data_IF_120508147614
#
_entry.id   IF_120508147614
#
_cell.length_a   1.000
_cell.length_b   1.000
_cell.length_c   1.000
_cell.angle_alpha   90.00
_cell.angle_beta   90.00
_cell.angle_gamma   90.00
#
_symmetry.space_group_name_H-M   'P 1'
#
loop_
_entity.id
_entity.type
_entity.pdbx_description
1 polymer ?
#
# COMPACT_ATOMS: atom_id res chain seq x y z
N UNK A 1 -27.97 9.36 -0.08
CA UNK A 1 -27.04 10.29 -0.25
C UNK A 1 -25.53 8.83 -0.39
N UNK A 2 -25.46 8.70 -1.65
CA UNK A 2 -24.78 8.26 -2.49
C UNK A 2 -23.40 8.69 -2.54
N UNK A 3 -22.47 7.94 -1.84
CA UNK A 3 -21.11 8.79 -2.15
C UNK A 3 -20.45 8.43 -3.42
N UNK A 4 -20.68 9.54 -4.41
CA UNK A 4 -19.82 9.14 -5.47
C UNK A 4 -18.67 8.55 -5.78
N UNK A 5 -18.24 7.94 -6.11
CA UNK A 5 -16.64 7.34 -6.17
C UNK A 5 -15.95 7.96 -7.44
N UNK A 6 -15.07 9.51 -6.74
CA UNK A 6 -14.47 9.82 -7.60
C UNK A 6 -13.12 8.75 -8.04
N UNK A 7 -13.28 8.56 -9.32
CA UNK A 7 -12.20 7.83 -10.14
C UNK A 7 -11.29 9.07 -10.42
N UNK A 8 -10.52 8.79 -9.51
CA UNK A 8 -9.04 9.45 -9.63
C UNK A 8 -8.11 8.85 -10.53
N UNK A 9 -7.88 9.62 -11.93
CA UNK A 9 -6.95 9.00 -12.69
C UNK A 9 -5.77 7.72 -12.73
N UNK A 10 -5.09 7.17 -13.63
CA UNK A 10 -4.27 6.45 -13.44
C UNK A 10 -3.08 6.94 -12.65
N UNK A 11 -3.05 6.35 -11.12
CA UNK A 11 -2.29 6.91 -10.22
C UNK A 11 -0.85 6.14 -10.46
N UNK A 12 -0.48 7.51 -10.84
CA UNK A 12 0.98 7.04 -11.11
C UNK A 12 2.05 6.24 -9.72
N UNK A 13 2.80 5.84 -9.98
CA UNK A 13 3.76 4.64 -8.80
C UNK A 13 3.80 6.13 -7.98
N UNK A 14 3.91 5.61 -6.34
CA UNK A 14 4.23 6.52 -5.51
C UNK A 14 5.31 6.94 -5.52
N UNK A 15 5.59 7.99 -5.61
CA UNK A 15 7.33 8.68 -5.16
C UNK A 15 7.49 8.33 -3.96
N UNK A 16 8.53 8.06 -3.63
CA UNK A 16 9.14 7.38 -2.27
C UNK A 16 8.59 8.27 -1.04
N UNK A 17 9.09 9.59 -1.71
CA UNK A 17 9.13 10.71 -0.63
C UNK A 17 7.38 10.93 0.45
N UNK A 18 6.36 9.89 -0.20
CA UNK A 18 5.44 10.46 0.17
C UNK A 18 5.42 8.71 0.97
N UNK A 19 6.01 7.86 1.93
CA UNK A 19 5.64 7.10 2.13
C UNK A 19 5.67 7.54 3.59
N UNK A 20 4.55 6.89 4.69
CA UNK A 20 4.41 7.63 5.79
C UNK A 20 5.92 7.08 6.87
N UNK A 21 6.13 7.88 7.34
CA UNK A 21 6.93 7.57 8.80
C UNK A 21 6.69 5.89 9.61
N UNK A 22 7.85 5.70 10.13
CA UNK A 22 7.26 4.43 11.26
C UNK A 22 6.83 5.45 12.26
N UNK A 23 6.04 4.48 12.63
CA UNK A 23 5.30 5.23 13.74
C UNK A 23 6.15 5.28 15.19
N UNK A 24 6.25 6.18 15.81
CA UNK A 24 7.06 6.29 17.04
C UNK A 24 6.38 6.64 17.97
N UNK A 25 4.98 6.71 18.13
CA UNK A 25 3.86 6.95 18.64
C UNK A 25 2.38 6.38 18.46
N UNK A 26 1.33 6.27 19.06
CA UNK A 26 -0.03 6.22 18.51
C UNK A 26 -1.02 6.97 17.25
N UNK A 27 -0.64 8.34 18.07
CA UNK A 27 -1.05 8.97 16.63
C UNK A 27 -0.41 9.34 15.63
N UNK A 28 1.03 8.89 15.04
CA UNK A 28 1.65 8.21 14.18
C UNK A 28 1.24 7.11 13.52
N UNK A 29 0.99 6.13 14.29
CA UNK A 29 0.56 4.55 14.22
C UNK A 29 -0.54 4.96 13.09
N UNK A 30 -1.63 5.78 13.72
CA UNK A 30 -2.99 6.09 13.68
C UNK A 30 -3.28 6.46 12.31
N UNK A 31 -2.45 7.62 11.52
CA UNK A 31 -2.13 8.43 10.86
C UNK A 31 -1.74 7.69 9.56
N UNK A 32 -0.52 7.17 10.14
CA UNK A 32 -0.16 6.12 9.16
C UNK A 32 -0.91 4.80 8.18
N UNK A 33 -1.47 4.40 8.99
CA UNK A 33 -2.66 3.31 8.98
C UNK A 33 -3.57 3.82 8.08
N UNK A 34 -4.28 4.75 8.63
CA UNK A 34 -5.55 6.14 7.30
C UNK A 34 -4.78 5.79 6.27
N UNK A 35 -3.53 6.71 5.81
CA UNK A 35 -3.40 6.86 4.43
C UNK A 35 -2.75 5.71 3.93
N UNK A 36 -2.13 4.93 4.41
CA UNK A 36 -2.07 3.51 3.52
C UNK A 36 -3.45 3.03 3.14
N UNK A 37 -4.23 2.94 3.96
CA UNK A 37 -5.94 2.28 3.87
C UNK A 37 -6.04 2.92 2.73
N UNK A 38 -6.24 4.11 2.78
CA UNK A 38 -6.95 5.23 2.10
C UNK A 38 -6.68 5.13 0.69
N UNK A 39 -4.50 5.25 0.41
CA UNK A 39 -3.98 4.46 -0.81
C UNK A 39 -5.11 3.15 -1.49
N UNK A 40 -4.42 2.28 -1.23
CA UNK A 40 -5.51 0.79 -1.51
C UNK A 40 -6.55 0.83 -1.35
N UNK A 41 -7.53 1.56 -0.87
CA UNK A 41 -9.03 1.57 -1.56
C UNK A 41 -9.23 2.31 -2.83
N UNK A 42 -8.22 3.56 -2.80
CA UNK A 42 -7.84 4.34 -4.44
C UNK A 42 -7.74 3.48 -5.44
N UNK A 43 -6.59 2.50 -5.19
CA UNK A 43 -6.22 1.70 -6.17
C UNK A 43 -6.85 -0.18 -6.09
N UNK A 44 -7.90 0.16 -5.38
CA UNK A 44 -8.55 -1.48 -4.89
C UNK A 44 -7.41 -2.56 -4.74
N UNK A 45 -6.63 -2.32 -3.73
CA UNK A 45 -5.44 -3.22 -3.70
C UNK A 45 -6.09 -3.90 -2.17
N UNK A 46 -5.96 -5.08 -2.11
CA UNK A 46 -6.32 -5.59 -0.60
C UNK A 46 -5.06 -5.75 0.24
N UNK A 47 -4.98 -4.77 1.13
CA UNK A 47 -4.18 -5.12 2.56
C UNK A 47 -4.51 -5.72 3.25
N UNK A 48 -3.55 -6.43 3.69
CA UNK A 48 -4.16 -7.06 5.52
C UNK A 48 -5.19 -6.12 6.74
N UNK A 49 -5.53 -6.83 7.76
CA UNK A 49 -6.14 -5.89 8.54
C UNK A 49 -4.43 -5.27 9.48
N UNK A 50 -4.96 -3.71 9.76
CA UNK A 50 -4.09 -3.40 10.50
C UNK A 50 -3.74 -4.15 12.31
N UNK A 51 -2.78 -3.71 12.57
CA UNK A 51 -2.55 -4.44 13.92
C UNK A 51 -3.71 -4.12 15.19
N UNK A 52 -4.78 -4.56 15.66
CA UNK A 52 -5.53 -4.00 16.87
C UNK A 52 -4.90 -3.06 17.71
N UNK A 53 -5.09 -1.91 18.27
CA UNK A 53 -4.46 -1.05 19.30
C UNK A 53 -4.42 -1.75 20.69
N UNK A 54 -3.38 -2.37 21.32
CA UNK A 54 -3.78 -2.75 22.43
C UNK A 54 -4.56 -2.15 23.58
N UNK A 55 -5.10 -2.63 24.37
CA UNK A 55 -6.61 -1.95 25.50
C UNK A 55 -5.59 -1.69 26.67
N UNK A 56 -4.72 -2.25 26.91
CA UNK A 56 -4.08 -2.12 28.42
C UNK A 56 -2.63 -1.72 28.32
N UNK A 57 -2.37 -0.61 28.94
CA UNK A 57 -1.50 -0.19 29.37
C UNK A 57 -0.58 -0.98 30.57
N UNK A 58 0.07 -1.49 30.47
CA UNK A 58 0.67 -2.33 31.48
C UNK A 58 1.09 -1.65 32.91
N UNK A 59 0.77 -0.12 32.65
CA UNK A 59 1.19 0.72 33.76
C UNK A 59 2.61 1.12 33.84
N UNK A 60 3.69 0.88 33.02
CA UNK A 60 4.92 0.84 33.02
C UNK A 60 5.49 2.20 32.00
N UNK A 61 4.04 2.89 31.99
CA UNK A 61 3.92 3.76 30.61
C UNK A 61 3.46 3.60 29.41
N UNK A 62 3.06 4.14 28.93
CA UNK A 62 2.75 3.97 26.89
C UNK A 62 3.87 3.52 26.25
N UNK A 63 5.15 3.38 26.18
CA UNK A 63 6.04 3.24 25.84
C UNK A 63 6.68 1.26 26.06
N UNK A 64 6.43 0.67 27.04
CA UNK A 64 6.72 -0.27 28.06
C UNK A 64 5.55 -1.57 27.73
N UNK A 65 6.20 -2.50 27.27
CA UNK A 65 5.71 -3.91 26.89
C UNK A 65 4.43 -4.87 25.98
N UNK A 66 3.99 -3.80 25.92
CA UNK A 66 2.35 -4.22 24.92
C UNK A 66 2.82 -3.58 23.55
N UNK A 67 3.09 -2.01 23.75
CA UNK A 67 3.05 -0.92 22.87
C UNK A 67 4.61 -1.09 21.85
N UNK A 68 5.50 -1.86 22.64
CA UNK A 68 6.80 -1.96 21.31
C UNK A 68 6.43 -3.30 20.56
N UNK A 69 5.06 -4.02 20.99
CA UNK A 69 4.96 -5.15 20.34
C UNK A 69 3.88 -4.74 18.84
N UNK A 70 3.52 -4.04 19.29
CA UNK A 70 2.32 -3.12 18.50
C UNK A 70 3.12 -1.90 17.59
N UNK A 71 4.15 -1.77 17.60
CA UNK A 71 4.80 -0.80 17.16
C UNK A 71 5.78 -1.25 15.91
N UNK A 72 6.20 -2.26 16.42
CA UNK A 72 6.70 -3.56 15.93
C UNK A 72 5.54 -4.20 15.13
N UNK A 73 4.73 -4.34 15.38
CA UNK A 73 3.81 -5.40 14.04
C UNK A 73 2.85 -4.13 13.71
N UNK A 74 2.83 -2.99 13.42
CA UNK A 74 2.50 -1.72 12.83
C UNK A 74 3.68 -1.71 11.70
N UNK A 75 5.12 -1.63 11.85
CA UNK A 75 6.31 -1.51 11.29
C UNK A 75 5.68 -2.73 10.13
N UNK A 76 5.67 -3.74 10.54
CA UNK A 76 5.69 -5.24 9.42
C UNK A 76 4.72 -4.65 8.82
N UNK A 77 3.78 -4.46 9.08
CA UNK A 77 2.18 -4.19 8.41
C UNK A 77 2.70 -3.14 7.20
N UNK A 78 3.39 -2.32 7.76
CA UNK A 78 3.67 -1.43 6.89
C UNK A 78 4.72 -1.31 5.40
N UNK A 79 5.37 -2.43 5.71
CA UNK A 79 6.03 -2.88 4.62
C UNK A 79 5.45 -3.98 3.70
N UNK A 80 4.44 -4.17 4.31
CA UNK A 80 3.75 -5.39 3.50
C UNK A 80 2.94 -4.40 2.52
N UNK A 81 2.00 -3.56 3.19
CA UNK A 81 1.31 -2.59 2.27
C UNK A 81 1.80 -1.61 1.15
N UNK A 82 3.51 -1.36 1.71
CA UNK A 82 4.35 -0.45 0.01
C UNK A 82 3.90 -2.04 -0.11
N UNK A 83 4.70 -2.87 -0.20
CA UNK A 83 5.11 -3.66 -1.24
C UNK A 83 3.60 -4.48 -1.91
N UNK A 84 2.63 -4.80 -1.35
CA UNK A 84 1.49 -4.50 -2.42
C UNK A 84 0.73 -3.57 -3.25
N UNK A 85 1.09 -2.15 -2.69
CA UNK A 85 1.12 -1.23 -3.24
C UNK A 85 1.56 -0.66 -4.31
N UNK A 86 3.33 -1.17 -4.07
CA UNK A 86 4.17 -1.03 -5.12
C UNK A 86 3.57 -2.06 -6.43
N UNK A 87 3.40 -3.56 -6.20
CA UNK A 87 3.00 -4.33 -6.95
C UNK A 87 2.26 -3.88 -7.86
N UNK A 88 0.95 -3.36 -6.99
CA UNK A 88 -0.27 -3.09 -7.97
C UNK A 88 0.25 -1.41 -8.78
N UNK A 89 1.10 -1.16 -8.76
CA UNK A 89 1.61 0.09 -9.44
C UNK A 89 2.46 -0.35 -10.77
N UNK A 90 3.33 -1.51 -10.14
CA UNK A 90 4.28 -2.30 -11.42
C UNK A 90 3.26 -2.72 -12.49
N UNK A 91 2.35 -3.60 -11.99
CA UNK A 91 1.08 -4.52 -12.12
C UNK A 91 0.27 -3.07 -13.56
N UNK A 92 -0.08 -2.41 -13.32
CA UNK A 92 -0.61 -1.02 -13.82
C UNK A 92 -0.37 -0.12 -15.11
N UNK A 93 1.58 -1.07 -15.14
CA UNK A 93 1.98 -0.32 -16.22
C UNK A 93 1.19 -1.09 -17.34
N UNK A 94 1.26 -0.14 -18.66
CA UNK A 94 0.22 -1.20 -19.38
C UNK A 94 1.71 -2.11 -20.28
N UNK A 95 1.08 -3.34 -20.01
CA UNK A 95 1.52 -4.39 -21.12
C UNK A 95 1.09 -3.78 -22.29
N UNK A 96 1.88 -3.43 -23.20
CA UNK A 96 2.02 -3.01 -24.46
C UNK A 96 1.66 -3.87 -25.17
N UNK A 97 0.61 -4.13 -26.22
CA UNK A 97 0.05 -5.34 -27.24
C UNK A 97 1.37 -5.31 -27.75
N UNK A 98 1.62 -6.29 -27.91
CA UNK A 98 2.17 -7.05 -29.06
C UNK A 98 3.00 -6.94 -30.06
N UNK A 99 4.06 -7.78 -30.54
CA UNK A 99 4.34 -8.16 -31.99
C UNK A 99 4.51 -9.31 -31.83
N UNK A 100 3.24 -10.24 -32.45
CA UNK A 100 3.82 -11.37 -33.43
C UNK A 100 4.46 -11.30 -34.79
N UNK A 101 5.73 -11.03 -34.81
CA UNK A 101 5.85 -11.08 -36.46
C UNK A 101 5.41 -12.13 -37.24
N UNK A 102 4.26 -11.90 -37.54
CA UNK A 102 3.68 -12.11 -38.56
C UNK A 102 4.27 -11.86 -39.87
N UNK A 103 4.96 -12.48 -40.44
CA UNK A 103 6.10 -11.63 -41.92
C UNK A 103 6.23 -12.85 -42.74
N UNK A 104 5.70 -13.96 -42.90
CA UNK A 104 6.09 -15.09 -44.09
C UNK A 104 5.57 -14.14 -45.76
N UNK A 105 6.40 -13.52 -45.65
CA UNK A 105 6.27 -12.75 -47.26
C UNK A 105 6.78 -13.49 -47.79
N UNK A 106 6.26 -14.48 -48.96
CA UNK A 106 6.91 -15.44 -49.77
C UNK A 106 7.64 -14.14 -50.69
N UNK A 107 9.01 -14.35 -51.00
CA UNK A 107 9.63 -14.01 -52.58
C UNK A 107 10.02 -15.50 -53.12
N UNK A 108 8.98 -15.41 -54.30
CA UNK A 108 9.65 -15.74 -55.66
C UNK A 108 11.18 -15.18 -56.57
N UNK A 109 11.75 -16.16 -56.22
CA UNK A 109 12.75 -15.81 -57.82
C UNK A 109 13.61 -16.86 -57.89
#
# INVERSE_FOLDING_TARGET
>A
MTQEAAARGPAAPLPFAEVPAPAADLPGARAMFATLIERAAARAVALRPPPAEPTTCCGRGCNGCVWEGFYAAAQWWRQDALEALQAAASAVAPSGPTARPSGRSANDF
#
